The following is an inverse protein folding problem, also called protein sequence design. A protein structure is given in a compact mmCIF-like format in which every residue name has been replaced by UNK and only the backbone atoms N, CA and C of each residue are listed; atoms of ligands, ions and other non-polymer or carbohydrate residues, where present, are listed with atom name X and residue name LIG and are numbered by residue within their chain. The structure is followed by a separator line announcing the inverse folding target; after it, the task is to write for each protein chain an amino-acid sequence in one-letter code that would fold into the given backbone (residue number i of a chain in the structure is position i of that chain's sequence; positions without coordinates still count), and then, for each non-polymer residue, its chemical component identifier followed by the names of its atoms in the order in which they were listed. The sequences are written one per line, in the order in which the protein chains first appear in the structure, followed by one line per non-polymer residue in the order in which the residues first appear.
data_IF_732670430563
#
_entry.id   IF_732670430563
#
_cell.length_a   1.000
_cell.length_b   1.000
_cell.length_c   1.000
_cell.angle_alpha   90.00
_cell.angle_beta   90.00
_cell.angle_gamma   90.00
#
_symmetry.space_group_name_H-M   'P 1'
#
loop_
_entity.id
_entity.type
_entity.pdbx_description
1 polymer ?
2 polymer ?
3 non-polymer ?
4 water ?
#
# COMPACT_ATOMS: atom_id res chain seq x y z
N UNK A 1 16.94 22.19 0.42
CA UNK A 1 17.78 21.15 1.10
C UNK A 1 18.20 20.06 0.12
N UNK A 2 18.92 19.06 0.63
CA UNK A 2 19.48 18.03 -0.24
C UNK A 2 18.38 17.11 -0.72
N UNK A 3 18.38 16.82 -2.02
CA UNK A 3 17.41 15.92 -2.63
C UNK A 3 18.07 14.58 -2.90
N UNK A 4 17.43 13.50 -2.43
CA UNK A 4 17.93 12.15 -2.65
C UNK A 4 17.03 11.47 -3.66
N UNK A 5 17.65 10.94 -4.72
CA UNK A 5 16.93 10.31 -5.81
C UNK A 5 17.41 8.88 -6.00
N UNK A 6 16.47 7.96 -6.09
CA UNK A 6 16.73 6.58 -6.50
C UNK A 6 16.05 6.37 -7.85
N UNK A 7 16.85 6.35 -8.91
CA UNK A 7 16.30 6.43 -10.26
C UNK A 7 15.38 5.26 -10.59
N UNK A 8 15.43 4.18 -9.82
CA UNK A 8 14.63 2.98 -10.09
C UNK A 8 13.76 2.69 -8.87
N UNK A 9 12.44 2.83 -9.02
CA UNK A 9 11.52 2.58 -7.92
C UNK A 9 11.03 1.14 -7.88
N UNK A 10 11.13 0.40 -8.99
CA UNK A 10 10.86 -1.03 -9.01
C UNK A 10 11.98 -1.71 -9.77
N UNK A 11 12.52 -2.79 -9.19
CA UNK A 11 13.69 -3.48 -9.74
C UNK A 11 13.41 -4.98 -9.77
N UNK A 12 13.66 -5.60 -10.92
CA UNK A 12 13.43 -7.02 -11.09
C UNK A 12 14.74 -7.78 -10.89
N UNK A 13 14.65 -8.93 -10.24
CA UNK A 13 15.83 -9.74 -9.98
C UNK A 13 15.38 -11.16 -9.63
N UNK A 14 16.27 -12.11 -9.87
CA UNK A 14 16.06 -13.51 -9.52
C UNK A 14 16.85 -13.86 -8.27
N UNK A 15 16.39 -14.88 -7.56
CA UNK A 15 17.12 -15.33 -6.39
C UNK A 15 18.52 -15.78 -6.80
N UNK A 16 19.51 -15.40 -6.00
CA UNK A 16 20.90 -15.68 -6.31
C UNK A 16 21.58 -14.66 -7.20
N UNK A 17 20.89 -13.60 -7.60
CA UNK A 17 21.48 -12.56 -8.45
C UNK A 17 22.28 -11.56 -7.62
N UNK A 18 23.01 -10.70 -8.33
CA UNK A 18 23.78 -9.61 -7.73
C UNK A 18 23.01 -8.32 -8.00
N UNK A 19 22.24 -7.88 -7.00
CA UNK A 19 21.36 -6.73 -7.15
C UNK A 19 22.09 -5.48 -6.68
N UNK A 20 21.95 -4.41 -7.45
CA UNK A 20 22.53 -3.12 -7.12
C UNK A 20 21.43 -2.07 -7.15
N UNK A 21 21.25 -1.39 -6.02
CA UNK A 21 20.28 -0.30 -5.88
C UNK A 21 21.08 1.00 -5.77
N UNK A 22 20.75 1.97 -6.62
CA UNK A 22 21.50 3.22 -6.71
C UNK A 22 20.80 4.33 -5.93
N UNK A 23 21.56 5.39 -5.67
CA UNK A 23 21.07 6.54 -4.90
C UNK A 23 21.98 7.72 -5.19
N UNK A 24 21.38 8.83 -5.62
CA UNK A 24 22.11 10.04 -5.97
C UNK A 24 21.70 11.20 -5.06
N UNK A 25 22.69 11.95 -4.57
CA UNK A 25 22.44 13.13 -3.77
C UNK A 25 22.60 14.40 -4.61
N UNK A 26 21.83 15.44 -4.26
CA UNK A 26 21.87 16.69 -5.00
C UNK A 26 23.18 17.46 -4.77
N UNK A 27 23.94 17.10 -3.75
CA UNK A 27 25.24 17.71 -3.51
C UNK A 27 26.10 16.72 -2.72
N UNK A 28 27.36 17.09 -2.53
CA UNK A 28 28.28 16.22 -1.81
C UNK A 28 27.80 16.03 -0.38
N UNK A 29 27.60 14.77 0.01
CA UNK A 29 27.17 14.43 1.36
C UNK A 29 28.25 13.73 2.15
N UNK A 30 29.47 13.63 1.61
CA UNK A 30 30.64 13.23 2.39
C UNK A 30 30.43 11.88 3.06
N UNK A 31 29.93 10.93 2.28
CA UNK A 31 29.76 9.53 2.72
C UNK A 31 28.82 9.39 3.90
N UNK A 32 28.05 10.43 4.24
CA UNK A 32 27.04 10.36 5.29
C UNK A 32 25.75 9.79 4.69
N UNK A 33 25.81 8.50 4.34
CA UNK A 33 24.69 7.82 3.71
C UNK A 33 24.38 6.51 4.44
N UNK A 34 23.10 6.29 4.70
CA UNK A 34 22.62 5.11 5.38
C UNK A 34 21.58 4.41 4.51
N UNK A 35 21.41 3.10 4.72
CA UNK A 35 20.48 2.28 3.97
C UNK A 35 19.53 1.58 4.93
N UNK A 36 18.24 1.59 4.59
CA UNK A 36 17.21 0.96 5.40
C UNK A 36 16.42 0.00 4.54
N UNK A 37 15.95 -1.07 5.17
CA UNK A 37 15.14 -2.10 4.52
C UNK A 37 13.77 -2.12 5.17
N UNK A 38 12.72 -1.88 4.38
CA UNK A 38 11.35 -1.96 4.86
C UNK A 38 10.67 -3.17 4.25
N UNK A 39 10.10 -4.02 5.10
CA UNK A 39 9.36 -5.19 4.63
C UNK A 39 7.92 -4.84 4.30
N UNK A 40 7.22 -5.73 3.60
CA UNK A 40 5.79 -5.48 3.32
C UNK A 40 4.95 -5.22 4.57
N UNK A 41 5.26 -5.87 5.69
CA UNK A 41 4.51 -5.62 6.92
C UNK A 41 4.83 -4.26 7.56
N UNK A 42 5.64 -3.42 6.90
CA UNK A 42 5.94 -2.10 7.38
C UNK A 42 7.21 -2.00 8.20
N UNK A 43 7.65 -3.09 8.81
CA UNK A 43 8.82 -3.02 9.69
C UNK A 43 10.04 -2.54 8.92
N UNK A 44 10.90 -1.80 9.61
CA UNK A 44 12.08 -1.19 9.02
C UNK A 44 13.31 -1.66 9.81
N UNK A 45 14.41 -1.88 9.09
CA UNK A 45 15.67 -2.32 9.68
C UNK A 45 16.81 -1.56 9.04
N UNK A 46 17.81 -1.20 9.85
CA UNK A 46 19.03 -0.61 9.32
C UNK A 46 19.92 -1.70 8.74
N UNK A 47 20.54 -1.39 7.61
CA UNK A 47 21.51 -2.28 6.98
C UNK A 47 22.91 -1.71 7.07
N UNK A 48 23.14 -0.51 6.52
CA UNK A 48 24.46 0.06 6.38
C UNK A 48 24.40 1.53 6.77
N UNK A 49 25.46 2.00 7.41
CA UNK A 49 25.62 3.41 7.74
C UNK A 49 27.01 3.86 7.35
N UNK A 50 27.14 5.17 7.13
CA UNK A 50 28.38 5.76 6.66
C UNK A 50 28.87 5.03 5.41
N UNK A 51 27.98 4.88 4.43
CA UNK A 51 28.29 4.34 3.12
C UNK A 51 28.52 2.83 3.14
N UNK A 52 29.44 2.34 3.97
CA UNK A 52 29.93 0.98 3.84
C UNK A 52 29.92 0.17 5.13
N UNK A 53 29.63 0.76 6.28
CA UNK A 53 29.74 0.05 7.53
C UNK A 53 28.49 -0.79 7.77
N UNK A 54 28.71 -2.08 7.99
CA UNK A 54 27.62 -3.03 8.18
C UNK A 54 27.10 -2.93 9.62
N UNK A 55 25.80 -2.71 9.76
CA UNK A 55 25.19 -2.73 11.08
C UNK A 55 25.22 -4.15 11.64
N UNK A 56 25.36 -4.24 12.96
CA UNK A 56 25.45 -5.54 13.62
C UNK A 56 24.24 -6.39 13.26
N UNK A 57 24.48 -7.67 13.00
CA UNK A 57 23.42 -8.62 12.71
C UNK A 57 22.97 -8.67 11.27
N UNK A 58 23.54 -7.85 10.40
CA UNK A 58 23.17 -7.82 8.98
C UNK A 58 24.09 -8.76 8.21
N UNK A 59 23.55 -9.67 7.39
CA UNK A 59 24.43 -10.61 6.66
C UNK A 59 25.45 -9.89 5.79
N UNK A 60 26.59 -10.56 5.58
CA UNK A 60 27.70 -9.96 4.85
C UNK A 60 27.39 -9.73 3.39
N UNK A 61 26.35 -10.38 2.85
CA UNK A 61 26.01 -10.21 1.44
C UNK A 61 25.50 -8.81 1.13
N UNK A 62 25.17 -8.02 2.15
CA UNK A 62 24.78 -6.62 1.95
C UNK A 62 26.05 -5.77 1.96
N UNK A 63 26.28 -5.04 0.88
CA UNK A 63 27.49 -4.25 0.71
C UNK A 63 27.11 -2.87 0.22
N UNK A 64 27.80 -1.86 0.75
CA UNK A 64 27.54 -0.48 0.38
C UNK A 64 28.80 0.24 -0.03
N UNK A 65 28.67 1.12 -1.01
CA UNK A 65 29.78 1.94 -1.46
C UNK A 65 29.24 3.23 -2.06
N UNK A 66 30.17 4.08 -2.46
CA UNK A 66 29.84 5.37 -3.05
C UNK A 66 30.68 6.48 -2.44
N UNK A 67 30.58 7.64 -3.08
CA UNK A 67 31.25 8.84 -2.60
C UNK A 67 30.62 10.05 -3.28
N UNK A 68 30.90 11.22 -2.72
CA UNK A 68 30.40 12.45 -3.29
C UNK A 68 28.89 12.49 -3.36
N UNK A 69 28.33 12.23 -4.55
CA UNK A 69 26.90 12.24 -4.76
C UNK A 69 26.31 10.89 -5.09
N UNK A 70 27.08 9.97 -5.65
CA UNK A 70 26.55 8.69 -6.11
C UNK A 70 26.92 7.58 -5.13
N UNK A 71 25.91 6.80 -4.73
CA UNK A 71 26.10 5.70 -3.81
C UNK A 71 25.25 4.53 -4.28
N UNK A 72 25.54 3.35 -3.73
CA UNK A 72 24.86 2.16 -4.20
C UNK A 72 24.86 1.10 -3.10
N UNK A 73 23.83 0.26 -3.14
CA UNK A 73 23.69 -0.88 -2.24
C UNK A 73 23.71 -2.13 -3.10
N UNK A 74 24.62 -3.05 -2.79
CA UNK A 74 24.79 -4.27 -3.56
C UNK A 74 24.43 -5.46 -2.67
N UNK A 75 23.57 -6.33 -3.18
CA UNK A 75 23.11 -7.50 -2.45
C UNK A 75 23.49 -8.71 -3.29
N UNK A 76 24.50 -9.45 -2.83
CA UNK A 76 24.97 -10.63 -3.53
C UNK A 76 24.15 -11.85 -3.11
N UNK A 77 23.93 -12.76 -4.06
CA UNK A 77 23.21 -14.01 -3.79
C UNK A 77 21.87 -13.72 -3.10
N UNK A 78 21.02 -13.02 -3.83
CA UNK A 78 19.74 -12.58 -3.30
C UNK A 78 18.92 -13.76 -2.78
N UNK A 79 18.30 -13.56 -1.61
CA UNK A 79 17.44 -14.55 -0.99
C UNK A 79 16.02 -14.01 -0.87
N UNK A 80 15.09 -14.92 -0.62
CA UNK A 80 13.68 -14.54 -0.58
C UNK A 80 13.41 -13.46 0.47
N UNK A 81 14.03 -13.59 1.64
CA UNK A 81 13.83 -12.61 2.71
C UNK A 81 14.40 -11.24 2.36
N UNK A 82 15.16 -11.13 1.28
CA UNK A 82 15.70 -9.84 0.83
C UNK A 82 14.74 -9.07 -0.06
N UNK A 83 13.63 -9.69 -0.48
CA UNK A 83 12.63 -9.01 -1.29
C UNK A 83 11.93 -7.98 -0.42
N UNK A 84 12.27 -6.72 -0.61
CA UNK A 84 11.78 -5.65 0.25
C UNK A 84 12.03 -4.32 -0.46
N UNK A 85 11.76 -3.22 0.24
CA UNK A 85 12.01 -1.89 -0.27
C UNK A 85 13.22 -1.30 0.45
N UNK A 86 14.08 -0.62 -0.29
CA UNK A 86 15.34 -0.11 0.23
C UNK A 86 15.38 1.40 0.06
N UNK A 87 15.61 2.11 1.15
CA UNK A 87 15.68 3.56 1.15
C UNK A 87 17.08 4.01 1.55
N UNK A 88 17.63 4.97 0.81
CA UNK A 88 18.84 5.64 1.25
C UNK A 88 18.47 6.91 2.00
N UNK A 89 19.44 7.45 2.74
CA UNK A 89 19.19 8.60 3.60
C UNK A 89 20.49 9.31 3.88
N UNK A 90 20.52 10.62 3.64
CA UNK A 90 21.70 11.43 3.88
C UNK A 90 21.63 12.05 5.27
N UNK A 91 22.75 11.99 5.99
CA UNK A 91 22.87 12.61 7.29
C UNK A 91 23.92 13.70 7.30
N UNK A 92 24.10 14.36 6.15
CA UNK A 92 25.13 15.38 6.04
C UNK A 92 24.62 16.73 6.53
N UNK A 93 23.43 17.12 6.11
CA UNK A 93 22.83 18.39 6.47
C UNK A 93 21.43 18.17 7.03
N UNK A 94 20.85 19.24 7.57
CA UNK A 94 19.45 19.21 7.97
C UNK A 94 18.60 19.91 6.93
N UNK A 95 17.35 19.49 6.71
CA UNK A 95 16.72 18.32 7.34
C UNK A 95 17.14 17.01 6.69
N UNK A 96 17.09 15.92 7.45
CA UNK A 96 17.42 14.62 6.86
C UNK A 96 16.42 14.29 5.77
N UNK A 97 16.90 13.70 4.69
CA UNK A 97 16.06 13.36 3.55
C UNK A 97 16.32 11.92 3.12
N UNK A 98 15.27 11.29 2.61
CA UNK A 98 15.33 9.91 2.12
C UNK A 98 15.13 9.91 0.61
N UNK A 99 15.59 8.83 -0.01
CA UNK A 99 15.24 8.55 -1.38
C UNK A 99 13.87 7.92 -1.48
N UNK A 100 13.28 8.01 -2.68
CA UNK A 100 11.95 7.49 -2.92
C UNK A 100 11.79 6.01 -2.62
N UNK A 101 12.88 5.26 -2.63
CA UNK A 101 12.83 3.84 -2.33
C UNK A 101 12.84 2.98 -3.57
N UNK A 102 13.24 1.73 -3.39
CA UNK A 102 13.37 0.75 -4.47
C UNK A 102 12.83 -0.58 -3.97
N UNK A 103 11.67 -0.99 -4.49
CA UNK A 103 11.06 -2.26 -4.12
C UNK A 103 11.48 -3.34 -5.12
N UNK A 104 12.15 -4.38 -4.62
CA UNK A 104 12.52 -5.49 -5.48
C UNK A 104 11.32 -6.39 -5.76
N UNK A 105 11.42 -7.14 -6.85
CA UNK A 105 10.40 -8.10 -7.23
C UNK A 105 11.06 -9.26 -7.98
N UNK A 106 10.35 -10.38 -8.05
CA UNK A 106 10.88 -11.61 -8.63
C UNK A 106 10.61 -11.62 -10.14
N UNK A 107 11.64 -11.89 -10.92
CA UNK A 107 11.49 -12.04 -12.36
C UNK A 107 10.70 -13.31 -12.69
N UNK A 108 9.91 -13.23 -13.76
CA UNK A 108 9.23 -14.39 -14.30
C UNK A 108 8.87 -14.08 -15.75
N UNK A 109 8.26 -15.06 -16.41
CA UNK A 109 7.89 -14.90 -17.81
C UNK A 109 6.65 -14.03 -17.94
N UNK A 110 6.59 -13.27 -19.03
CA UNK A 110 5.45 -12.40 -19.27
C UNK A 110 4.16 -13.21 -19.35
N UNK A 111 3.09 -12.66 -18.80
CA UNK A 111 1.79 -13.29 -18.83
C UNK A 111 0.74 -12.20 -19.04
N UNK A 112 -0.16 -12.43 -20.00
CA UNK A 112 -1.21 -11.47 -20.27
C UNK A 112 -2.28 -11.53 -19.17
N UNK A 113 -2.90 -10.40 -18.84
CA UNK A 113 -3.94 -10.41 -17.83
C UNK A 113 -5.20 -11.08 -18.34
N UNK A 114 -5.93 -11.71 -17.42
CA UNK A 114 -7.27 -12.21 -17.68
C UNK A 114 -8.24 -11.14 -17.20
N UNK A 115 -9.11 -10.67 -18.10
CA UNK A 115 -9.95 -9.49 -17.85
C UNK A 115 -11.39 -9.94 -17.72
N UNK A 116 -12.08 -9.42 -16.71
CA UNK A 116 -13.48 -9.70 -16.48
C UNK A 116 -14.16 -8.40 -16.08
N UNK A 117 -15.32 -8.13 -16.67
CA UNK A 117 -16.07 -6.92 -16.36
C UNK A 117 -17.40 -7.34 -15.75
N UNK A 118 -17.93 -6.49 -14.87
CA UNK A 118 -19.15 -6.81 -14.14
C UNK A 118 -20.07 -5.60 -14.03
N UNK A 119 -21.31 -5.68 -14.51
CA UNK A 119 -22.25 -4.56 -14.33
C UNK A 119 -22.58 -4.35 -12.86
N UNK A 120 -23.28 -3.27 -12.52
CA UNK A 120 -23.72 -3.08 -11.14
C UNK A 120 -24.69 -4.19 -10.71
N UNK A 121 -24.64 -4.51 -9.42
CA UNK A 121 -25.51 -5.52 -8.85
C UNK A 121 -26.90 -4.97 -8.62
N UNK A 122 -27.90 -5.84 -8.69
CA UNK A 122 -29.27 -5.44 -8.38
C UNK A 122 -29.34 -4.80 -7.00
N UNK A 123 -28.68 -5.41 -6.01
CA UNK A 123 -28.70 -4.86 -4.66
C UNK A 123 -28.26 -3.41 -4.64
N UNK A 124 -27.11 -3.11 -5.25
CA UNK A 124 -26.59 -1.75 -5.21
C UNK A 124 -27.51 -0.76 -5.91
N UNK A 125 -28.06 -1.15 -7.07
CA UNK A 125 -28.90 -0.22 -7.82
C UNK A 125 -30.09 0.26 -7.00
N UNK A 126 -30.74 -0.65 -6.26
CA UNK A 126 -31.85 -0.26 -5.40
C UNK A 126 -31.42 0.74 -4.33
N UNK A 127 -30.12 0.89 -4.08
CA UNK A 127 -29.61 1.90 -3.19
C UNK A 127 -29.31 3.22 -3.89
N UNK A 128 -29.56 3.31 -5.19
CA UNK A 128 -29.30 4.52 -5.95
C UNK A 128 -27.89 4.68 -6.47
N UNK A 129 -27.05 3.66 -6.33
CA UNK A 129 -25.69 3.70 -6.81
C UNK A 129 -25.47 2.65 -7.88
N UNK A 130 -24.37 2.81 -8.60
CA UNK A 130 -24.00 1.90 -9.66
C UNK A 130 -22.48 1.90 -9.78
N UNK A 131 -21.87 0.76 -9.49
CA UNK A 131 -20.43 0.56 -9.64
C UNK A 131 -20.20 -0.54 -10.66
N UNK A 132 -19.35 -0.25 -11.63
CA UNK A 132 -18.93 -1.23 -12.62
C UNK A 132 -17.52 -1.67 -12.27
N UNK A 133 -17.31 -2.98 -12.18
CA UNK A 133 -16.06 -3.54 -11.66
C UNK A 133 -15.36 -4.30 -12.78
N UNK A 134 -14.04 -4.18 -12.81
CA UNK A 134 -13.23 -4.87 -13.81
C UNK A 134 -12.00 -5.43 -13.10
N UNK A 135 -11.83 -6.75 -13.16
CA UNK A 135 -10.63 -7.40 -12.65
C UNK A 135 -9.64 -7.63 -13.78
N UNK A 136 -8.36 -7.48 -13.48
CA UNK A 136 -7.28 -7.78 -14.41
C UNK A 136 -6.31 -8.66 -13.61
N UNK A 137 -6.41 -9.97 -13.77
CA UNK A 137 -5.80 -10.92 -12.86
C UNK A 137 -4.60 -11.62 -13.47
N UNK A 138 -3.59 -11.87 -12.63
CA UNK A 138 -2.47 -12.77 -12.92
C UNK A 138 -1.72 -12.34 -14.19
N UNK A 139 -1.11 -11.16 -14.13
CA UNK A 139 -0.31 -10.65 -15.22
C UNK A 139 1.08 -10.30 -14.72
N UNK A 140 2.03 -10.26 -15.65
CA UNK A 140 3.40 -9.88 -15.36
C UNK A 140 4.01 -9.34 -16.65
N UNK A 141 4.75 -8.22 -16.61
CA UNK A 141 5.11 -7.43 -15.43
C UNK A 141 3.94 -6.61 -14.90
N UNK A 142 4.20 -5.83 -13.83
CA UNK A 142 3.11 -5.17 -13.10
C UNK A 142 2.63 -3.89 -13.77
N UNK A 143 3.38 -3.35 -14.73
CA UNK A 143 2.91 -2.16 -15.44
C UNK A 143 1.73 -2.52 -16.33
N UNK A 144 0.66 -1.72 -16.21
CA UNK A 144 -0.56 -1.96 -16.97
C UNK A 144 -1.37 -0.68 -16.95
N UNK A 145 -2.10 -0.43 -18.03
CA UNK A 145 -3.00 0.72 -18.14
C UNK A 145 -4.41 0.19 -18.35
N UNK A 146 -5.34 0.65 -17.51
CA UNK A 146 -6.76 0.33 -17.66
C UNK A 146 -7.48 1.61 -18.08
N UNK A 147 -8.42 1.47 -19.01
CA UNK A 147 -9.18 2.60 -19.52
C UNK A 147 -10.65 2.23 -19.56
N UNK A 148 -11.49 3.13 -19.05
CA UNK A 148 -12.94 2.95 -19.08
C UNK A 148 -13.54 3.83 -20.17
N UNK A 149 -14.58 3.32 -20.81
CA UNK A 149 -15.34 4.08 -21.79
C UNK A 149 -16.82 3.96 -21.48
N UNK A 150 -17.54 5.06 -21.64
CA UNK A 150 -18.99 5.08 -21.53
C UNK A 150 -19.53 5.55 -22.87
N UNK A 151 -20.31 4.70 -23.52
CA UNK A 151 -20.84 5.01 -24.84
C UNK A 151 -19.71 5.39 -25.80
N UNK A 152 -18.57 4.72 -25.65
CA UNK A 152 -17.50 4.79 -26.63
C UNK A 152 -16.45 5.84 -26.36
N UNK A 153 -16.67 6.74 -25.41
CA UNK A 153 -15.70 7.78 -25.09
C UNK A 153 -15.14 7.55 -23.70
N UNK A 154 -13.87 7.90 -23.52
CA UNK A 154 -13.15 7.58 -22.30
C UNK A 154 -13.76 8.29 -21.09
N UNK A 155 -13.69 7.61 -19.94
CA UNK A 155 -14.17 8.14 -18.67
C UNK A 155 -13.12 7.94 -17.60
N UNK A 156 -12.89 8.97 -16.79
CA UNK A 156 -11.90 8.90 -15.71
C UNK A 156 -12.40 9.36 -14.36
N UNK A 157 -13.51 10.09 -14.27
CA UNK A 157 -14.06 10.47 -12.98
C UNK A 157 -14.82 9.30 -12.37
N UNK A 158 -14.61 9.09 -11.07
CA UNK A 158 -15.20 8.00 -10.36
C UNK A 158 -14.41 6.70 -10.43
N UNK A 159 -13.31 6.67 -11.16
CA UNK A 159 -12.53 5.45 -11.34
C UNK A 159 -11.51 5.37 -10.21
N UNK A 160 -11.57 4.28 -9.45
CA UNK A 160 -10.61 4.02 -8.37
C UNK A 160 -10.00 2.65 -8.60
N UNK A 161 -8.67 2.59 -8.56
CA UNK A 161 -7.93 1.39 -8.88
C UNK A 161 -7.25 0.84 -7.64
N UNK A 162 -7.01 -0.47 -7.64
CA UNK A 162 -6.31 -1.12 -6.55
C UNK A 162 -5.43 -2.24 -7.12
N UNK A 163 -4.19 -2.30 -6.65
CA UNK A 163 -3.21 -3.27 -7.13
C UNK A 163 -2.74 -4.15 -5.99
N UNK A 164 -2.64 -5.45 -6.26
CA UNK A 164 -2.09 -6.38 -5.29
C UNK A 164 -0.57 -6.35 -5.32
N UNK A 165 0.03 -6.83 -4.24
CA UNK A 165 1.47 -7.08 -4.24
C UNK A 165 1.75 -8.31 -5.08
N UNK A 166 3.02 -8.48 -5.45
CA UNK A 166 3.42 -9.65 -6.23
C UNK A 166 2.98 -10.91 -5.50
N UNK A 167 2.39 -11.84 -6.24
CA UNK A 167 1.95 -13.08 -5.61
C UNK A 167 3.14 -13.89 -5.11
N UNK A 168 2.99 -14.47 -3.92
CA UNK A 168 4.10 -15.19 -3.30
C UNK A 168 4.38 -16.54 -3.98
N UNK A 169 3.42 -17.07 -4.75
CA UNK A 169 3.54 -18.39 -5.34
C UNK A 169 3.82 -18.38 -6.83
N UNK A 170 3.11 -17.59 -7.63
CA UNK A 170 3.33 -17.55 -9.07
C UNK A 170 3.96 -16.26 -9.56
N UNK A 171 4.19 -15.29 -8.67
CA UNK A 171 4.90 -14.05 -8.99
C UNK A 171 4.15 -13.14 -9.95
N UNK A 172 2.85 -13.32 -10.10
CA UNK A 172 2.06 -12.44 -10.96
C UNK A 172 1.41 -11.33 -10.14
N UNK A 173 0.88 -10.35 -10.86
CA UNK A 173 0.17 -9.22 -10.27
C UNK A 173 -1.27 -9.25 -10.72
N UNK A 174 -2.14 -8.60 -9.94
CA UNK A 174 -3.55 -8.50 -10.24
C UNK A 174 -4.03 -7.10 -9.87
N UNK A 175 -5.07 -6.65 -10.58
CA UNK A 175 -5.56 -5.29 -10.44
C UNK A 175 -7.08 -5.27 -10.51
N UNK A 176 -7.68 -4.36 -9.73
CA UNK A 176 -9.11 -4.12 -9.77
C UNK A 176 -9.37 -2.65 -10.08
N UNK A 177 -10.30 -2.42 -10.99
CA UNK A 177 -10.72 -1.07 -11.38
C UNK A 177 -12.23 -0.98 -11.20
N UNK A 178 -12.69 0.10 -10.57
CA UNK A 178 -14.10 0.28 -10.28
C UNK A 178 -14.54 1.67 -10.69
N UNK A 179 -15.59 1.73 -11.50
CA UNK A 179 -16.18 2.98 -11.99
C UNK A 179 -17.52 3.16 -11.30
N UNK A 180 -17.62 4.17 -10.44
CA UNK A 180 -18.82 4.41 -9.66
C UNK A 180 -19.62 5.58 -10.23
N UNK A 181 -20.93 5.39 -10.32
CA UNK A 181 -21.85 6.38 -10.86
C UNK A 181 -23.12 6.38 -10.02
N UNK A 182 -23.99 7.33 -10.29
CA UNK A 182 -25.32 7.29 -9.74
C UNK A 182 -26.20 6.37 -10.59
N UNK A 183 -27.26 5.85 -9.96
CA UNK A 183 -28.21 5.03 -10.71
C UNK A 183 -28.70 5.77 -11.95
N UNK A 184 -29.04 7.05 -11.81
CA UNK A 184 -29.60 7.80 -12.92
C UNK A 184 -28.59 7.96 -14.06
N UNK A 185 -27.35 8.35 -13.74
CA UNK A 185 -26.35 8.49 -14.79
C UNK A 185 -26.08 7.15 -15.46
N UNK A 186 -25.96 6.09 -14.68
CA UNK A 186 -25.72 4.76 -15.25
C UNK A 186 -26.83 4.38 -16.22
N UNK A 187 -28.07 4.75 -15.91
CA UNK A 187 -29.20 4.35 -16.75
C UNK A 187 -29.38 5.24 -17.97
N UNK A 188 -28.63 6.34 -18.09
CA UNK A 188 -28.70 7.17 -19.28
C UNK A 188 -27.78 6.68 -20.39
N UNK A 189 -26.98 5.65 -20.15
CA UNK A 189 -26.00 5.20 -21.14
C UNK A 189 -26.10 3.69 -21.27
N UNK A 190 -25.41 3.17 -22.28
CA UNK A 190 -25.62 1.79 -22.73
C UNK A 190 -24.36 0.93 -22.62
N UNK A 191 -23.27 1.31 -23.29
CA UNK A 191 -22.09 0.45 -23.37
C UNK A 191 -21.06 0.89 -22.36
N UNK A 192 -20.55 -0.08 -21.60
CA UNK A 192 -19.52 0.15 -20.60
C UNK A 192 -18.35 -0.77 -20.90
N UNK A 193 -17.16 -0.19 -21.02
CA UNK A 193 -16.02 -0.90 -21.57
C UNK A 193 -14.82 -0.80 -20.64
N UNK A 194 -14.11 -1.92 -20.52
CA UNK A 194 -12.85 -2.01 -19.78
C UNK A 194 -11.76 -2.42 -20.76
N UNK A 195 -10.80 -1.53 -20.99
CA UNK A 195 -9.71 -1.78 -21.94
C UNK A 195 -8.40 -1.89 -21.18
N UNK A 196 -7.71 -3.02 -21.33
CA UNK A 196 -6.45 -3.29 -20.66
C UNK A 196 -5.33 -3.26 -21.69
N UNK A 197 -4.32 -2.43 -21.44
CA UNK A 197 -3.15 -2.35 -22.31
C UNK A 197 -1.93 -2.82 -21.53
N UNK A 198 -1.26 -3.84 -22.07
CA UNK A 198 -0.17 -4.52 -21.41
C UNK A 198 0.85 -4.93 -22.47
N UNK A 199 2.12 -4.98 -22.09
CA UNK A 199 3.18 -5.23 -23.06
C UNK A 199 3.05 -6.58 -23.75
N UNK A 200 2.18 -7.48 -23.25
CA UNK A 200 1.99 -8.77 -23.89
C UNK A 200 1.28 -8.68 -25.23
N UNK A 201 0.77 -7.51 -25.60
CA UNK A 201 0.18 -7.35 -26.93
C UNK A 201 0.08 -5.86 -27.24
N UNK A 202 0.18 -5.55 -28.54
CA UNK A 202 0.01 -4.16 -28.97
C UNK A 202 -1.45 -3.74 -28.94
N UNK A 203 -2.37 -4.69 -29.09
CA UNK A 203 -3.80 -4.40 -29.08
C UNK A 203 -4.35 -4.58 -27.67
N UNK A 204 -5.11 -3.61 -27.16
CA UNK A 204 -5.68 -3.79 -25.81
C UNK A 204 -6.59 -4.99 -25.73
N UNK A 205 -6.78 -5.47 -24.50
CA UNK A 205 -7.79 -6.48 -24.20
C UNK A 205 -9.06 -5.74 -23.80
N UNK A 206 -10.15 -5.99 -24.51
CA UNK A 206 -11.37 -5.23 -24.39
C UNK A 206 -12.48 -6.13 -23.84
N UNK A 207 -13.09 -5.72 -22.74
CA UNK A 207 -14.27 -6.37 -22.20
C UNK A 207 -15.33 -5.30 -21.99
N UNK A 208 -16.56 -5.58 -22.40
CA UNK A 208 -17.62 -4.60 -22.31
C UNK A 208 -18.97 -5.30 -22.34
N UNK A 209 -20.00 -4.57 -21.94
CA UNK A 209 -21.37 -5.05 -22.00
C UNK A 209 -22.28 -3.89 -22.37
N UNK A 210 -23.51 -4.24 -22.77
CA UNK A 210 -24.52 -3.26 -23.16
C UNK A 210 -25.73 -3.39 -22.25
N UNK A 211 -26.22 -2.27 -21.74
CA UNK A 211 -27.40 -2.31 -20.88
C UNK A 211 -28.62 -2.81 -21.64
N UNK A 212 -28.75 -2.43 -22.92
CA UNK A 212 -29.93 -2.82 -23.69
C UNK A 212 -29.92 -4.31 -24.04
N UNK A 213 -28.79 -5.00 -23.88
CA UNK A 213 -28.73 -6.45 -24.09
C UNK A 213 -28.81 -7.23 -22.78
N UNK A 214 -29.10 -6.56 -21.67
CA UNK A 214 -29.21 -7.23 -20.38
C UNK A 214 -30.62 -7.81 -20.19
N UNK B 1 17.80 -6.03 24.81
CA UNK B 1 17.45 -5.81 23.38
C UNK B 1 16.72 -4.49 23.23
N UNK B 2 17.23 -3.64 22.33
CA UNK B 2 16.60 -2.36 22.06
C UNK B 2 15.23 -2.59 21.44
N UNK B 3 14.22 -1.86 21.92
CA UNK B 3 12.88 -1.98 21.38
C UNK B 3 12.16 -0.64 21.52
N UNK B 4 11.29 -0.35 20.55
CA UNK B 4 10.52 0.89 20.52
C UNK B 4 9.07 0.54 20.20
N UNK B 5 8.23 0.46 21.22
CA UNK B 5 6.82 0.15 21.05
C UNK B 5 6.05 1.45 20.89
N UNK B 6 5.43 1.63 19.72
CA UNK B 6 4.62 2.81 19.44
C UNK B 6 3.16 2.54 19.75
N UNK B 7 2.40 3.62 19.89
CA UNK B 7 1.00 3.53 20.24
C UNK B 7 0.17 3.01 19.08
N UNK B 8 -1.11 2.74 19.35
CA UNK B 8 -2.00 2.11 18.40
C UNK B 8 -2.46 3.05 17.29
N UNK B 9 -3.29 2.48 16.40
CA UNK B 9 -3.83 3.25 15.30
C UNK B 9 -4.77 4.34 15.80
N UNK B 10 -4.84 5.43 15.04
CA UNK B 10 -5.56 6.62 15.44
C UNK B 10 -6.55 7.03 14.36
N UNK B 11 -7.76 7.39 14.77
CA UNK B 11 -8.78 7.93 13.90
C UNK B 11 -9.22 9.26 14.49
N UNK B 12 -8.90 10.35 13.80
CA UNK B 12 -9.14 11.70 14.33
C UNK B 12 -9.75 12.56 13.24
N UNK B 13 -10.66 13.43 13.63
CA UNK B 13 -11.34 14.33 12.70
C UNK B 13 -10.45 15.53 12.40
N UNK B 14 -10.42 15.92 11.12
CA UNK B 14 -9.57 17.02 10.68
C UNK B 14 -9.79 18.26 11.54
N UNK B 15 -8.75 19.08 11.66
CA UNK B 15 -8.79 20.25 12.52
C UNK B 15 -8.54 19.97 13.97
N UNK B 16 -8.59 18.70 14.39
CA UNK B 16 -8.28 18.33 15.75
C UNK B 16 -6.79 18.00 15.88
N UNK B 17 -6.39 17.46 17.02
CA UNK B 17 -5.01 17.10 17.25
C UNK B 17 -4.91 15.63 17.65
N UNK B 18 -3.68 15.15 17.72
CA UNK B 18 -3.40 13.78 18.14
C UNK B 18 -2.02 13.74 18.78
N UNK B 19 -1.84 12.80 19.69
CA UNK B 19 -0.57 12.65 20.40
C UNK B 19 -0.27 11.16 20.51
N UNK B 20 0.72 10.69 19.74
CA UNK B 20 1.10 9.29 19.72
C UNK B 20 2.39 9.07 20.50
N UNK B 21 2.60 7.82 20.91
CA UNK B 21 3.65 7.46 21.87
C UNK B 21 4.71 6.58 21.22
N UNK B 22 5.83 6.45 21.93
CA UNK B 22 6.98 5.67 21.47
C UNK B 22 7.79 5.33 22.73
N UNK B 23 7.49 4.17 23.32
CA UNK B 23 8.13 3.76 24.55
C UNK B 23 9.41 3.00 24.23
N UNK B 24 10.50 3.41 24.88
CA UNK B 24 11.81 2.81 24.67
C UNK B 24 12.16 1.86 25.81
N UNK B 25 12.88 0.80 25.47
CA UNK B 25 13.34 -0.18 26.45
C UNK B 25 14.64 -0.77 25.96
N UNK B 26 15.32 -1.47 26.87
CA UNK B 26 16.56 -2.15 26.53
C UNK B 26 17.78 -1.27 26.41
N UNK B 27 17.68 0.02 26.70
CA UNK B 27 18.83 0.91 26.61
C UNK B 27 18.56 2.15 27.46
N UNK B 28 19.59 2.98 27.60
CA UNK B 28 19.46 4.21 28.37
C UNK B 28 18.73 5.26 27.53
N UNK B 29 17.52 5.61 27.96
CA UNK B 29 16.67 6.49 27.17
C UNK B 29 17.31 7.86 26.96
N UNK B 30 18.00 8.38 27.98
CA UNK B 30 18.55 9.73 27.91
C UNK B 30 19.83 9.83 27.10
N UNK B 31 20.39 8.70 26.66
CA UNK B 31 21.67 8.68 25.97
C UNK B 31 21.53 8.68 24.45
N UNK B 32 20.31 8.66 23.91
CA UNK B 32 20.11 8.60 22.48
C UNK B 32 18.94 9.48 22.07
N UNK B 33 19.07 10.15 20.92
CA UNK B 33 17.99 10.92 20.39
C UNK B 33 16.89 10.06 19.80
N UNK B 34 15.72 10.67 19.63
CA UNK B 34 14.56 10.03 19.03
C UNK B 34 14.14 10.85 17.81
N UNK B 35 14.11 10.19 16.65
CA UNK B 35 13.68 10.80 15.40
C UNK B 35 12.30 10.27 15.02
N UNK B 36 11.55 11.07 14.26
CA UNK B 36 10.22 10.70 13.80
C UNK B 36 10.17 10.80 12.28
N UNK B 37 9.60 9.78 11.66
CA UNK B 37 9.56 9.64 10.20
C UNK B 37 8.12 9.42 9.77
N UNK B 38 7.73 10.10 8.69
CA UNK B 38 6.39 10.01 8.14
C UNK B 38 6.43 9.24 6.82
N UNK B 39 5.50 8.32 6.63
CA UNK B 39 5.41 7.54 5.40
C UNK B 39 3.99 7.57 4.85
N UNK B 40 3.83 8.04 3.63
CA UNK B 40 2.59 7.95 2.89
C UNK B 40 2.75 7.06 1.67
N UNK B 41 1.70 6.31 1.29
CA UNK B 41 1.84 5.27 0.26
C UNK B 41 2.76 5.60 -0.91
N UNK B 42 2.70 6.82 -1.42
CA UNK B 42 3.36 7.13 -2.67
C UNK B 42 4.40 8.24 -2.61
N UNK B 43 5.15 8.32 -1.52
CA UNK B 43 6.26 9.27 -1.47
C UNK B 43 7.56 8.64 -1.00
N UNK B 44 7.52 7.80 0.02
CA UNK B 44 8.73 7.28 0.63
C UNK B 44 8.77 7.62 2.11
N UNK B 45 9.78 8.36 2.55
CA UNK B 45 9.95 8.67 3.95
C UNK B 45 10.35 10.13 4.11
N UNK B 46 9.78 10.78 5.11
CA UNK B 46 10.08 12.17 5.42
C UNK B 46 10.54 12.28 6.87
N UNK B 47 11.57 13.07 7.10
CA UNK B 47 12.11 13.30 8.45
C UNK B 47 11.36 14.48 9.05
N UNK B 48 10.58 14.22 10.10
CA UNK B 48 9.82 15.26 10.78
C UNK B 48 10.74 16.08 11.68
N UNK B 49 11.49 15.40 12.52
CA UNK B 49 12.37 16.06 13.48
C UNK B 49 12.91 15.05 14.46
N UNK B 50 13.65 15.57 15.43
CA UNK B 50 14.20 14.70 16.47
C UNK B 50 14.24 15.47 17.77
N UNK B 51 14.33 14.72 18.88
CA UNK B 51 14.40 15.28 20.22
C UNK B 51 15.52 14.59 20.98
N UNK B 52 16.20 15.33 21.86
CA UNK B 52 17.21 14.77 22.74
C UNK B 52 16.59 14.58 24.12
N UNK B 53 16.24 13.35 24.51
CA UNK B 53 15.54 13.16 25.80
C UNK B 53 16.32 13.65 26.99
N UNK B 54 17.66 13.70 26.92
CA UNK B 54 18.42 14.17 28.06
C UNK B 54 18.08 15.60 28.43
N UNK B 55 18.17 16.51 27.46
CA UNK B 55 17.94 17.93 27.71
C UNK B 55 16.67 18.45 27.06
N UNK B 56 15.90 17.59 26.38
CA UNK B 56 14.68 18.04 25.75
C UNK B 56 14.87 18.90 24.53
N UNK B 57 16.10 19.01 24.01
CA UNK B 57 16.35 19.80 22.83
C UNK B 57 15.67 19.19 21.62
N UNK B 58 15.08 20.04 20.78
CA UNK B 58 14.32 19.61 19.62
C UNK B 58 14.78 20.38 18.39
N UNK B 59 14.87 19.67 17.27
CA UNK B 59 15.12 20.28 15.97
C UNK B 59 14.08 19.74 15.01
N UNK B 60 13.41 20.65 14.31
CA UNK B 60 12.29 20.31 13.45
C UNK B 60 12.64 20.53 11.98
N UNK B 61 12.09 19.66 11.14
CA UNK B 61 12.03 19.97 9.72
C UNK B 61 11.05 21.11 9.52
N UNK B 62 11.49 22.15 8.80
CA UNK B 62 10.66 23.33 8.62
C UNK B 62 9.31 23.00 8.01
N UNK B 63 9.21 21.89 7.28
CA UNK B 63 7.94 21.46 6.71
C UNK B 63 6.92 21.12 7.79
N UNK B 64 7.37 20.61 8.93
CA UNK B 64 6.49 20.12 9.98
C UNK B 64 6.53 20.95 11.25
N UNK B 65 7.32 22.03 11.28
CA UNK B 65 7.51 22.75 12.53
C UNK B 65 6.23 23.44 12.99
N UNK B 66 5.42 23.93 12.06
CA UNK B 66 4.25 24.69 12.43
C UNK B 66 3.22 23.90 13.21
N UNK B 67 3.04 22.62 12.87
CA UNK B 67 1.96 21.82 13.43
C UNK B 67 2.44 20.69 14.34
N UNK B 68 3.75 20.48 14.45
CA UNK B 68 4.30 19.34 15.18
C UNK B 68 5.00 19.81 16.45
N UNK B 69 4.89 19.00 17.51
CA UNK B 69 5.57 19.25 18.77
C UNK B 69 6.08 17.93 19.31
N UNK B 70 7.37 17.88 19.64
CA UNK B 70 8.01 16.70 20.18
C UNK B 70 8.29 16.91 21.66
N UNK B 71 7.97 15.90 22.47
CA UNK B 71 8.25 15.92 23.90
C UNK B 71 8.64 14.51 24.33
N UNK B 72 9.09 14.39 25.59
CA UNK B 72 9.47 13.10 26.16
C UNK B 72 8.98 13.05 27.61
N UNK B 73 9.01 11.83 28.16
CA UNK B 73 8.69 11.59 29.57
C UNK B 73 9.84 10.70 30.08
N UNK B 74 10.80 11.33 30.75
CA UNK B 74 11.99 10.60 31.19
C UNK B 74 11.68 9.57 32.27
N UNK B 75 10.56 9.72 32.98
CA UNK B 75 10.19 8.76 34.02
C UNK B 75 9.66 7.45 33.46
N UNK B 76 9.15 7.46 32.22
CA UNK B 76 8.62 6.26 31.58
C UNK B 76 9.37 5.89 30.31
N UNK B 77 10.43 6.62 29.96
CA UNK B 77 11.22 6.34 28.75
C UNK B 77 10.33 6.35 27.50
N UNK B 78 9.51 7.38 27.37
CA UNK B 78 8.51 7.47 26.32
C UNK B 78 8.62 8.83 25.64
N UNK B 79 8.63 8.83 24.30
CA UNK B 79 8.64 10.04 23.52
C UNK B 79 7.27 10.23 22.86
N UNK B 80 6.84 11.49 22.76
CA UNK B 80 5.53 11.84 22.24
C UNK B 80 5.66 12.79 21.06
N UNK B 81 4.78 12.61 20.07
CA UNK B 81 4.69 13.54 18.95
C UNK B 81 3.24 13.99 18.83
N UNK B 82 3.03 15.31 18.92
CA UNK B 82 1.70 15.89 18.79
C UNK B 82 1.58 16.54 17.41
N UNK B 83 0.46 16.26 16.73
CA UNK B 83 0.15 16.85 15.43
C UNK B 83 -1.12 17.67 15.59
N UNK B 84 -1.03 18.96 15.30
CA UNK B 84 -2.16 19.87 15.44
C UNK B 84 -2.69 20.27 14.06
N UNK B 85 -3.92 20.79 14.05
CA UNK B 85 -4.59 21.24 12.84
C UNK B 85 -4.48 20.19 11.74
N UNK B 86 -5.06 19.02 12.02
CA UNK B 86 -4.90 17.89 11.12
C UNK B 86 -5.72 18.08 9.85
N UNK B 87 -5.14 17.65 8.73
CA UNK B 87 -5.82 17.59 7.45
C UNK B 87 -5.65 16.18 6.90
N UNK B 88 -6.28 15.89 5.76
CA UNK B 88 -6.10 14.58 5.15
C UNK B 88 -4.65 14.37 4.73
N UNK B 89 -3.89 15.44 4.54
CA UNK B 89 -2.48 15.32 4.18
C UNK B 89 -1.67 14.66 5.29
N UNK B 90 -2.18 14.65 6.52
CA UNK B 90 -1.48 14.07 7.66
C UNK B 90 -1.82 12.60 7.87
N UNK B 91 -2.65 12.01 7.02
CA UNK B 91 -2.89 10.57 7.07
C UNK B 91 -1.66 9.85 6.54
N UNK B 92 -0.99 9.11 7.41
CA UNK B 92 0.26 8.45 7.06
C UNK B 92 0.57 7.42 8.13
N UNK B 93 1.71 6.76 7.97
CA UNK B 93 2.30 5.96 9.03
C UNK B 93 3.47 6.76 9.61
N UNK B 94 3.52 6.85 10.93
CA UNK B 94 4.54 7.62 11.64
C UNK B 94 5.40 6.65 12.42
N UNK B 95 6.70 6.69 12.16
CA UNK B 95 7.67 5.86 12.87
C UNK B 95 8.48 6.72 13.83
N UNK B 96 8.95 6.10 14.90
CA UNK B 96 10.02 6.63 15.71
C UNK B 96 11.25 5.75 15.53
N UNK B 97 12.43 6.34 15.71
CA UNK B 97 13.68 5.60 15.56
C UNK B 97 14.76 6.22 16.43
N UNK B 98 15.63 5.36 16.96
CA UNK B 98 16.76 5.81 17.77
C UNK B 98 17.94 6.15 16.87
N UNK B 99 18.62 7.25 17.18
CA UNK B 99 19.79 7.68 16.42
C UNK B 99 21.05 7.44 17.24
N UNK B 100 22.13 7.05 16.55
CA UNK B 100 23.41 6.76 17.17
C UNK B 100 24.49 7.55 16.44
N UNK B 101 25.50 7.97 17.19
CA UNK B 101 26.59 8.78 16.66
C UNK B 101 27.64 7.90 16.00
N UNK B 102 28.22 8.41 14.90
CA UNK B 102 29.41 7.81 14.32
C UNK B 102 30.08 8.81 13.39
N UNK B 103 31.37 9.04 13.62
CA UNK B 103 32.13 9.92 12.74
C UNK B 103 31.47 11.26 12.51
N UNK B 104 30.86 11.83 13.55
CA UNK B 104 30.11 13.06 13.40
C UNK B 104 28.72 12.88 12.84
N UNK B 105 28.41 11.72 12.27
CA UNK B 105 27.11 11.48 11.66
C UNK B 105 26.17 10.85 12.66
N UNK B 106 24.88 10.87 12.31
CA UNK B 106 23.85 10.15 13.03
C UNK B 106 23.11 9.25 12.07
N UNK B 107 22.69 8.09 12.56
CA UNK B 107 21.90 7.16 11.76
C UNK B 107 20.92 6.44 12.67
N UNK B 108 19.85 5.94 12.06
CA UNK B 108 18.73 5.35 12.78
C UNK B 108 18.90 3.84 12.84
N UNK B 109 19.27 3.31 14.00
CA UNK B 109 19.63 1.91 14.11
C UNK B 109 18.47 1.01 14.53
N UNK B 110 17.46 1.55 15.20
CA UNK B 110 16.30 0.77 15.61
C UNK B 110 15.03 1.59 15.43
N UNK B 111 14.02 0.98 14.81
CA UNK B 111 12.78 1.65 14.46
C UNK B 111 11.62 1.02 15.22
N UNK B 112 10.56 1.82 15.39
CA UNK B 112 9.32 1.30 15.91
C UNK B 112 8.46 0.71 14.81
N UNK B 113 7.41 0.00 15.22
CA UNK B 113 6.56 -0.66 14.24
C UNK B 113 5.73 0.31 13.41
N UNK B 114 5.60 1.55 13.85
CA UNK B 114 4.83 2.53 13.12
C UNK B 114 3.44 2.71 13.69
N UNK B 115 2.94 3.94 13.61
CA UNK B 115 1.62 4.31 14.10
C UNK B 115 0.82 4.87 12.93
N UNK B 116 -0.31 4.26 12.64
CA UNK B 116 -1.14 4.69 11.54
C UNK B 116 -2.08 5.78 12.01
N UNK B 117 -2.13 6.88 11.26
CA UNK B 117 -3.05 7.97 11.51
C UNK B 117 -3.96 8.12 10.30
N UNK B 118 -5.26 8.08 10.54
CA UNK B 118 -6.26 8.29 9.50
C UNK B 118 -7.10 9.50 9.89
N UNK B 119 -6.97 10.59 9.13
CA UNK B 119 -7.75 11.80 9.37
C UNK B 119 -9.06 11.67 8.61
N UNK B 120 -10.17 11.65 9.35
CA UNK B 120 -11.49 11.42 8.76
C UNK B 120 -12.56 11.68 9.80
N UNK B 121 -13.71 12.18 9.32
CA UNK B 121 -14.89 12.35 10.15
C UNK B 121 -15.76 11.10 10.21
N UNK B 122 -15.36 10.02 9.55
CA UNK B 122 -16.18 8.83 9.49
C UNK B 122 -16.23 8.14 10.85
N UNK B 123 -17.32 7.40 11.07
CA UNK B 123 -17.47 6.54 12.22
C UNK B 123 -17.56 5.10 11.75
N UNK B 124 -17.47 4.18 12.71
CA UNK B 124 -17.56 2.76 12.38
C UNK B 124 -18.80 2.51 11.55
N UNK B 125 -18.62 1.89 10.38
CA UNK B 125 -19.73 1.61 9.49
C UNK B 125 -19.50 0.26 8.83
N UNK B 126 -20.47 -0.66 8.86
CA UNK B 126 -20.31 -1.95 8.17
C UNK B 126 -20.30 -1.76 6.66
N UNK B 127 -19.67 -2.65 5.91
CA UNK B 127 -19.69 -2.55 4.45
C UNK B 127 -21.03 -3.00 3.88
N UNK B 128 -21.33 -2.48 2.69
CA UNK B 128 -22.35 -3.06 1.82
C UNK B 128 -21.66 -4.07 0.92
N UNK B 129 -22.12 -5.32 0.95
CA UNK B 129 -21.51 -6.39 0.18
C UNK B 129 -22.38 -6.63 -1.05
N UNK B 130 -21.85 -6.30 -2.23
CA UNK B 130 -22.60 -6.45 -3.47
C UNK B 130 -22.07 -7.65 -4.26
N UNK B 131 -22.93 -8.57 -4.68
CA UNK B 131 -22.44 -9.71 -5.47
C UNK B 131 -22.19 -9.33 -6.92
N UNK B 132 -21.13 -9.88 -7.48
CA UNK B 132 -20.70 -9.58 -8.85
C UNK B 132 -20.81 -10.85 -9.69
N UNK B 133 -21.92 -11.02 -10.39
CA UNK B 133 -22.11 -12.08 -11.34
C UNK B 133 -21.80 -11.58 -12.74
N UNK B 134 -21.46 -12.48 -13.68
CA UNK B 134 -21.23 -12.03 -15.06
C UNK B 134 -22.48 -11.41 -15.66
N UNK B 135 -22.28 -10.51 -16.62
CA UNK B 135 -23.40 -9.88 -17.28
C UNK B 135 -24.28 -10.92 -17.97
N UNK B 136 -25.60 -10.71 -17.87
CA UNK B 136 -26.54 -11.67 -18.44
C UNK B 136 -26.25 -11.92 -19.91
N UNK B 137 -25.86 -10.88 -20.65
CA UNK B 137 -25.50 -11.05 -22.05
C UNK B 137 -24.24 -11.90 -22.21
N UNK B 138 -23.42 -12.01 -21.17
CA UNK B 138 -22.12 -12.67 -21.29
C UNK B 138 -22.26 -14.16 -21.54
N UNK B 139 -21.32 -14.71 -22.31
CA UNK B 139 -21.16 -16.14 -22.50
C UNK B 139 -19.85 -16.53 -21.82
N UNK B 140 -19.94 -17.25 -20.71
CA UNK B 140 -18.75 -17.60 -19.95
C UNK B 140 -18.03 -18.77 -20.62
N UNK B 141 -16.87 -19.14 -20.07
CA UNK B 141 -16.01 -20.17 -20.64
C UNK B 141 -15.95 -21.37 -19.69
N UNK B 142 -14.88 -22.17 -19.81
CA UNK B 142 -14.64 -23.28 -18.88
C UNK B 142 -14.28 -22.78 -17.50
N UNK B 143 -13.68 -21.60 -17.41
CA UNK B 143 -13.42 -20.92 -16.15
C UNK B 143 -14.27 -19.66 -16.10
N UNK B 144 -14.96 -19.45 -14.99
CA UNK B 144 -15.80 -18.27 -14.78
C UNK B 144 -15.31 -17.54 -13.54
N UNK B 145 -15.03 -16.25 -13.71
CA UNK B 145 -14.61 -15.40 -12.61
C UNK B 145 -15.84 -14.77 -11.96
N UNK B 146 -15.85 -14.78 -10.64
CA UNK B 146 -16.92 -14.16 -9.87
C UNK B 146 -16.28 -13.16 -8.92
N UNK B 147 -17.05 -12.15 -8.54
CA UNK B 147 -16.54 -11.06 -7.73
C UNK B 147 -17.43 -10.78 -6.54
N UNK B 148 -17.03 -9.76 -5.79
CA UNK B 148 -17.74 -9.35 -4.59
C UNK B 148 -17.21 -7.98 -4.20
N UNK B 149 -18.09 -6.97 -4.19
CA UNK B 149 -17.69 -5.59 -3.94
C UNK B 149 -18.04 -5.22 -2.50
N UNK B 150 -17.03 -4.81 -1.74
CA UNK B 150 -17.16 -4.48 -0.33
C UNK B 150 -16.99 -2.97 -0.18
N UNK B 151 -18.10 -2.25 -0.04
CA UNK B 151 -18.14 -0.82 -0.31
C UNK B 151 -18.71 -0.06 0.88
N UNK B 152 -18.03 1.01 1.28
CA UNK B 152 -18.57 1.94 2.25
C UNK B 152 -18.37 1.55 3.70
N UNK B 153 -17.22 0.97 4.05
CA UNK B 153 -16.96 0.57 5.42
C UNK B 153 -15.89 1.45 6.03
N UNK B 154 -15.90 1.48 7.37
CA UNK B 154 -14.89 2.22 8.11
C UNK B 154 -14.87 1.65 9.52
N UNK B 155 -13.68 1.42 10.12
CA UNK B 155 -12.34 1.53 9.56
C UNK B 155 -11.81 0.19 9.02
N UNK B 156 -10.56 0.16 8.57
CA UNK B 156 -9.91 -1.10 8.28
C UNK B 156 -9.74 -1.90 9.58
N UNK B 157 -9.63 -3.24 9.48
CA UNK B 157 -9.61 -4.07 8.27
C UNK B 157 -10.91 -4.82 8.00
N UNK B 158 -10.93 -5.49 6.86
CA UNK B 158 -12.00 -6.39 6.47
C UNK B 158 -11.36 -7.74 6.13
N UNK B 159 -12.07 -8.82 6.41
CA UNK B 159 -11.63 -10.17 6.09
C UNK B 159 -12.63 -10.78 5.12
N UNK B 160 -12.14 -11.18 3.94
CA UNK B 160 -12.97 -11.74 2.90
C UNK B 160 -12.50 -13.15 2.61
N UNK B 161 -13.45 -14.07 2.50
CA UNK B 161 -13.17 -15.44 2.09
C UNK B 161 -14.25 -15.86 1.14
N UNK B 162 -14.08 -17.05 0.56
CA UNK B 162 -15.03 -17.60 -0.39
C UNK B 162 -15.43 -18.99 0.07
N UNK B 163 -16.74 -19.20 0.28
CA UNK B 163 -17.25 -20.45 0.81
C UNK B 163 -16.57 -20.79 2.12
N UNK B 164 -16.30 -19.76 2.93
CA UNK B 164 -15.72 -19.91 4.26
C UNK B 164 -14.35 -20.60 4.23
N UNK B 165 -13.56 -20.36 3.19
CA UNK B 165 -12.23 -20.90 3.08
C UNK B 165 -12.11 -22.09 2.15
N UNK B 166 -13.22 -22.76 1.83
CA UNK B 166 -13.19 -23.95 0.99
C UNK B 166 -12.85 -23.64 -0.46
N UNK B 167 -12.82 -22.38 -0.86
CA UNK B 167 -12.30 -21.96 -2.17
C UNK B 167 -11.08 -21.09 -1.87
N UNK B 168 -9.89 -21.67 -1.97
CA UNK B 168 -8.65 -20.98 -1.67
C UNK B 168 -7.90 -20.54 -2.92
N UNK B 169 -7.88 -21.36 -3.96
CA UNK B 169 -7.14 -21.05 -5.16
C UNK B 169 -7.90 -20.08 -6.05
N UNK B 170 -7.13 -19.29 -6.82
CA UNK B 170 -7.74 -18.34 -7.74
C UNK B 170 -8.50 -17.22 -7.07
N UNK B 171 -8.10 -16.84 -5.85
CA UNK B 171 -8.73 -15.76 -5.12
C UNK B 171 -7.79 -14.56 -5.12
N UNK B 172 -8.35 -13.38 -5.40
CA UNK B 172 -7.61 -12.13 -5.34
C UNK B 172 -8.47 -11.15 -4.54
N UNK B 173 -8.03 -10.84 -3.33
CA UNK B 173 -8.64 -9.78 -2.53
C UNK B 173 -7.71 -8.57 -2.60
N UNK B 174 -8.27 -7.45 -3.03
CA UNK B 174 -7.45 -6.29 -3.35
C UNK B 174 -7.38 -5.34 -2.15
N UNK B 175 -6.31 -4.55 -2.04
CA UNK B 175 -6.25 -3.55 -0.97
C UNK B 175 -7.38 -2.55 -1.09
N UNK B 176 -7.74 -1.97 0.05
CA UNK B 176 -8.84 -1.00 0.06
C UNK B 176 -8.39 0.33 -0.53
N UNK B 177 -9.38 1.12 -0.94
CA UNK B 177 -9.17 2.49 -1.38
C UNK B 177 -10.14 3.38 -0.63
N UNK B 178 -9.87 4.68 -0.68
CA UNK B 178 -10.67 5.68 0.03
C UNK B 178 -11.57 6.41 -0.96
N UNK B 179 -12.88 6.31 -0.75
CA UNK B 179 -13.81 7.21 -1.43
C UNK B 179 -14.01 8.43 -0.53
N UNK B 180 -15.26 8.85 -0.34
CA UNK B 180 -15.53 10.01 0.52
C UNK B 180 -15.50 9.55 1.96
N UNK B 181 -14.32 9.64 2.57
CA UNK B 181 -14.10 9.30 3.97
C UNK B 181 -14.42 7.84 4.29
N UNK B 182 -14.66 7.00 3.28
CA UNK B 182 -14.98 5.59 3.50
C UNK B 182 -14.12 4.71 2.62
N UNK B 183 -14.05 3.43 2.99
CA UNK B 183 -13.21 2.46 2.31
C UNK B 183 -14.04 1.60 1.37
N UNK B 184 -13.40 1.14 0.31
CA UNK B 184 -14.00 0.21 -0.64
C UNK B 184 -12.93 -0.77 -1.10
N UNK B 185 -13.25 -2.05 -1.13
CA UNK B 185 -12.38 -3.04 -1.72
C UNK B 185 -13.23 -4.06 -2.47
N UNK B 186 -12.54 -4.95 -3.19
CA UNK B 186 -13.18 -5.97 -3.99
C UNK B 186 -12.42 -7.28 -3.83
N UNK B 187 -13.02 -8.35 -4.36
CA UNK B 187 -12.39 -9.65 -4.30
C UNK B 187 -12.93 -10.50 -5.44
N UNK B 188 -12.05 -11.28 -6.06
CA UNK B 188 -12.41 -12.14 -7.16
C UNK B 188 -12.12 -13.59 -6.78
N UNK B 189 -12.89 -14.49 -7.39
CA UNK B 189 -12.67 -15.92 -7.27
C UNK B 189 -12.97 -16.55 -8.61
N UNK B 190 -12.14 -17.49 -9.04
CA UNK B 190 -12.26 -18.13 -10.33
C UNK B 190 -12.51 -19.62 -10.12
N UNK B 191 -13.55 -20.12 -10.75
CA UNK B 191 -13.97 -21.52 -10.56
C UNK B 191 -14.35 -22.11 -11.91
N UNK B 192 -14.28 -23.44 -12.02
CA UNK B 192 -14.73 -24.09 -13.26
C UNK B 192 -16.21 -23.85 -13.52
N UNK B 193 -16.57 -23.79 -14.79
CA UNK B 193 -17.96 -23.57 -15.16
C UNK B 193 -18.87 -24.69 -14.68
N UNK B 194 -18.31 -25.87 -14.39
CA UNK B 194 -19.09 -26.97 -13.84
C UNK B 194 -19.44 -26.75 -12.37
N UNK B 195 -18.76 -25.82 -11.69
CA UNK B 195 -18.99 -25.53 -10.28
C UNK B 195 -20.08 -24.49 -10.05
N UNK B 196 -20.14 -23.46 -10.90
CA UNK B 196 -21.10 -22.37 -10.73
C UNK B 196 -21.85 -22.16 -12.03
N UNK B 197 -23.18 -21.93 -11.98
CA UNK B 197 -24.05 -21.81 -10.80
C UNK B 197 -24.72 -23.12 -10.35
N UNK B 198 -24.19 -24.27 -10.79
CA UNK B 198 -24.71 -25.55 -10.33
C UNK B 198 -24.50 -25.73 -8.82
N UNK B 199 -23.48 -25.10 -8.26
CA UNK B 199 -23.26 -25.07 -6.82
C UNK B 199 -23.24 -23.63 -6.34
N UNK B 200 -23.28 -23.46 -5.02
CA UNK B 200 -23.28 -22.14 -4.42
C UNK B 200 -21.87 -21.58 -4.32
N UNK B 201 -21.74 -20.28 -4.58
CA UNK B 201 -20.51 -19.53 -4.35
C UNK B 201 -20.87 -18.32 -3.52
N UNK B 202 -20.17 -18.16 -2.39
CA UNK B 202 -20.50 -17.15 -1.41
C UNK B 202 -19.22 -16.45 -0.97
N UNK B 203 -19.25 -15.11 -0.96
CA UNK B 203 -18.18 -14.35 -0.32
C UNK B 203 -18.60 -14.03 1.10
N UNK B 204 -17.69 -14.26 2.04
CA UNK B 204 -17.90 -14.00 3.45
C UNK B 204 -16.97 -12.87 3.86
N UNK B 205 -17.53 -11.70 4.12
CA UNK B 205 -16.76 -10.53 4.51
C UNK B 205 -17.04 -10.25 5.98
N UNK B 206 -15.97 -10.10 6.76
CA UNK B 206 -16.07 -9.81 8.18
C UNK B 206 -15.47 -8.44 8.46
N UNK B 207 -16.14 -7.67 9.30
CA UNK B 207 -15.70 -6.32 9.66
C UNK B 207 -15.74 -6.25 11.18
N UNK B 208 -14.61 -6.53 11.85
CA UNK B 208 -14.66 -6.67 13.31
C UNK B 208 -15.10 -5.41 14.03
N UNK B 209 -14.68 -4.24 13.56
CA UNK B 209 -15.00 -3.01 14.29
C UNK B 209 -16.50 -2.82 14.46
N UNK B 210 -17.30 -3.25 13.49
CA UNK B 210 -18.75 -3.15 13.58
C UNK B 210 -19.41 -4.45 14.02
N UNK B 211 -18.63 -5.49 14.30
CA UNK B 211 -19.16 -6.79 14.72
C UNK B 211 -20.06 -7.37 13.63
N UNK B 212 -19.64 -7.23 12.38
CA UNK B 212 -20.43 -7.64 11.23
C UNK B 212 -19.82 -8.87 10.58
N UNK B 213 -20.68 -9.76 10.11
CA UNK B 213 -20.27 -10.99 9.43
C UNK B 213 -21.33 -11.23 8.35
N UNK B 214 -21.05 -10.79 7.13
CA UNK B 214 -22.00 -10.85 6.04
C UNK B 214 -21.58 -11.97 5.08
N UNK B 215 -22.54 -12.83 4.75
CA UNK B 215 -22.36 -13.85 3.73
C UNK B 215 -23.25 -13.48 2.55
N UNK B 216 -22.65 -13.28 1.39
CA UNK B 216 -23.40 -12.88 0.20
C UNK B 216 -23.24 -13.95 -0.87
N UNK B 217 -24.36 -14.34 -1.47
CA UNK B 217 -24.38 -15.39 -2.48
C UNK B 217 -24.32 -14.77 -3.87
N UNK B 218 -23.59 -15.43 -4.78
CA UNK B 218 -23.42 -14.96 -6.15
C UNK B 218 -24.35 -15.78 -7.03
N UNK B 219 -25.45 -15.17 -7.46
CA UNK B 219 -26.47 -15.87 -8.23
C UNK B 219 -26.50 -15.31 -9.65
N UNK B 220 -26.87 -16.10 -10.66
CA UNK B 220 -26.98 -15.56 -12.02
C UNK B 220 -27.99 -14.43 -12.09
N UNK B 221 -27.69 -13.45 -12.94
CA UNK B 221 -28.56 -12.29 -13.05
C UNK B 221 -29.87 -12.63 -13.75
N UNK B 222 -30.90 -11.84 -13.46
CA UNK B 222 -32.16 -11.96 -14.15
C UNK B 222 -32.06 -11.28 -15.52
N UNK B 223 -32.56 -11.94 -16.55
CA UNK B 223 -32.51 -11.39 -17.90
C UNK B 223 -33.57 -10.31 -18.07
N UNK B 224 -33.27 -9.36 -18.96
CA UNK B 224 -34.19 -8.27 -19.24
C UNK B 224 -33.99 -7.07 -18.33
X LIG C 1 -11.98 -16.57 -15.89
X LIG C 1 -10.64 -16.79 -15.55
X LIG C 1 -12.10 -15.12 -16.35
X LIG C 1 -13.11 -15.02 -17.31
X LIG C 1 -12.89 -14.08 -18.33
X LIG C 1 -14.09 -13.14 -18.32
X LIG C 1 -16.54 -9.86 -18.85
X LIG C 1 -16.08 -11.19 -18.74
X LIG C 1 -14.86 -11.36 -19.65
X LIG C 1 -14.37 -12.68 -19.61
X LIG C 1 -12.54 -16.72 -15.11
X LIG C 1 -12.24 -17.16 -16.61
X LIG C 1 -10.54 -17.60 -15.32
X LIG C 1 -12.32 -14.55 -15.59
X LIG C 1 -11.25 -14.83 -16.73
X LIG C 1 -12.84 -14.53 -19.19
X LIG C 1 -12.08 -13.58 -18.16
X LIG C 1 -14.86 -13.61 -17.96
X LIG C 1 -13.89 -12.38 -17.74
X LIG C 1 -15.83 -11.37 -17.82
X LIG C 1 -16.78 -11.79 -19.01
X LIG C 1 -15.11 -11.16 -20.57
X LIG C 1 -14.15 -10.77 -19.36
#
# INVERSE_FOLDING_TARGET
DIQMTQTTSSLSASLGDRVTISCRASQDISNYLNWYQQKPDGTVKLLIYYTSRLHSGVPSRFSGSGSGTDYSLTISNLEQEDIATYFCQQGNTLPRTFGGGTKLEIKRADAAPTVSIFPPSSEQLTSGGASVVCFLNNFYPKDINVKWKIDGSERQNGVLNSWTDQDSKDSTYSMSSTLTLTKDEYERHNSYTCEATHKTSTSPIVKSFNRNEC
EVQLQQSGAELVRAGSSVKMSCKASGYTFTSYGINWVKQRPGQGLEWIGYINPGNGYTKYNEKFKGKTTLTVDKSSSTAYMQLRSLTSEDSAVYFCARSVYYGGSYYFDYWGQGTTLTVSSAKTTPPSVYPLAPGSAAQTNSMVTLGCLVKGYFPEPVTVTWNSGSLSSGVHTFPAVLQSDLYTLSSSVTVPSSTWPSETVTCNVAHPASSTKVDKKIVPRDCG
PGE C1 O1 C2 O2 C3 C4 O4 C6 C5 O3 H1 H12 HO1 H2 H22 H3 H32 H4 H42 H6 H62 H5 H52
#
